data_IF_680221957444
#
_entry.id   IF_680221957444
#
_cell.length_a   1.000
_cell.length_b   1.000
_cell.length_c   1.000
_cell.angle_alpha   90.00
_cell.angle_beta   90.00
_cell.angle_gamma   90.00
#
_symmetry.space_group_name_H-M   'P 1'
#
loop_
_entity.id
_entity.type
_entity.pdbx_description
1 polymer ?
#
# COMPACT_ATOMS: atom_id res chain seq x y z
N UNK A 1 -1.59 -11.77 -7.02
CA UNK A 1 -1.23 -11.06 -8.00
C UNK A 1 -0.11 -9.49 -7.26
N UNK A 2 0.75 -9.53 -6.96
CA UNK A 2 1.63 -7.93 -6.62
C UNK A 2 0.95 -7.87 -5.25
N UNK A 3 1.00 -8.88 -4.17
CA UNK A 3 0.70 -8.75 -2.86
C UNK A 3 1.78 -8.98 -2.58
N UNK A 4 3.21 -9.67 -3.15
CA UNK A 4 4.48 -9.76 -2.46
C UNK A 4 5.29 -8.54 -2.52
N UNK A 5 5.03 -7.95 -3.57
CA UNK A 5 5.92 -6.68 -4.04
C UNK A 5 5.38 -5.59 -3.39
N UNK A 6 3.94 -5.35 -3.23
CA UNK A 6 3.07 -4.10 -2.43
C UNK A 6 3.79 -4.77 -0.60
N UNK A 7 4.22 -6.04 -0.02
CA UNK A 7 4.55 -6.04 1.07
C UNK A 7 6.29 -4.93 1.30
N UNK A 8 6.91 -5.75 0.83
CA UNK A 8 8.13 -4.99 0.11
C UNK A 8 8.24 -3.57 0.35
N UNK A 9 7.50 -3.28 -0.61
CA UNK A 9 7.22 -1.91 -0.54
C UNK A 9 6.73 -1.51 0.84
N UNK A 10 5.85 -1.58 1.78
CA UNK A 10 5.64 -1.36 2.74
C UNK A 10 6.21 -1.45 4.07
N UNK A 11 6.99 -2.79 3.66
CA UNK A 11 8.52 -3.08 4.53
C UNK A 11 9.53 -1.86 4.12
N UNK A 12 9.94 -1.63 3.03
CA UNK A 12 10.63 -0.30 2.69
C UNK A 12 10.01 0.88 4.03
N UNK A 13 8.59 1.10 3.50
CA UNK A 13 8.44 2.44 4.05
C UNK A 13 8.82 2.65 5.42
N UNK A 14 8.26 1.45 6.45
CA UNK A 14 7.99 1.67 7.30
C UNK A 14 9.39 1.24 8.27
N UNK A 15 10.47 1.16 7.56
CA UNK A 15 11.91 1.18 7.84
C UNK A 15 12.63 2.31 7.72
N UNK A 16 11.93 3.48 6.98
CA UNK A 16 12.49 4.48 6.83
C UNK A 16 13.90 4.66 5.32
N UNK A 17 13.92 3.36 5.05
CA UNK A 17 14.91 3.05 4.19
C UNK A 17 14.63 2.98 2.76
N UNK A 18 14.39 4.13 2.25
CA UNK A 18 14.00 4.66 1.01
C UNK A 18 14.41 6.03 0.46
N UNK A 19 14.57 5.90 -0.95
CA UNK A 19 14.46 7.10 -1.75
C UNK A 19 13.30 7.40 -2.43
N UNK A 20 12.20 8.29 -2.06
CA UNK A 20 10.82 8.29 -3.02
C UNK A 20 10.76 8.28 -4.14
N UNK A 21 11.49 8.68 -4.64
CA UNK A 21 12.05 8.97 -6.85
C UNK A 21 12.21 7.22 -6.76
N UNK A 22 12.73 6.42 -5.90
CA UNK A 22 13.27 5.60 -6.21
C UNK A 22 11.89 4.24 -6.42
N UNK A 23 11.61 4.77 -5.27
CA UNK A 23 10.00 3.63 -5.14
C UNK A 23 9.00 4.14 -5.94
N UNK A 24 9.14 5.16 -6.69
CA UNK A 24 8.15 5.29 -7.76
C UNK A 24 8.10 5.34 -8.83
N UNK A 25 9.44 5.24 -9.16
CA UNK A 25 10.41 4.53 -10.66
C UNK A 25 10.10 3.05 -10.72
N UNK A 26 10.27 2.46 -9.41
CA UNK A 26 9.84 1.11 -9.34
C UNK A 26 8.57 0.83 -9.59
N UNK A 27 7.61 1.37 -8.76
CA UNK A 27 5.97 1.20 -8.97
C UNK A 27 5.56 1.28 -10.39
N UNK A 28 6.16 2.58 -10.87
CA UNK A 28 5.89 2.25 -12.43
C UNK A 28 6.54 1.41 -13.46
N UNK A 29 7.50 0.40 -12.95
CA UNK A 29 8.07 -0.50 -13.69
C UNK A 29 7.64 -1.60 -13.25
N UNK A 30 6.94 -2.07 -12.36
CA UNK A 30 6.73 -3.06 -11.52
C UNK A 30 5.48 -3.48 -12.14
N UNK A 31 4.26 -2.66 -11.52
CA UNK A 31 2.74 -2.42 -11.28
C UNK A 31 1.92 -2.18 -12.44
N UNK A 32 1.48 -3.04 -13.27
CA UNK A 32 0.83 -2.67 -14.49
C UNK A 32 -0.60 -1.99 -13.80
N UNK A 33 -1.01 -0.55 -14.12
CA UNK A 33 -1.88 0.48 -13.27
C UNK A 33 -3.17 0.12 -14.12
N UNK A 34 -3.31 -0.20 -15.50
CA UNK A 34 -4.67 -0.84 -15.85
C UNK A 34 -5.17 -1.82 -15.41
N UNK A 35 -4.56 -2.45 -15.23
CA UNK A 35 -5.23 -4.04 -14.75
C UNK A 35 -5.24 -3.91 -13.11
N UNK A 36 -4.60 -3.24 -12.37
CA UNK A 36 -4.69 -2.69 -10.97
C UNK A 36 -6.29 -2.30 -10.82
N UNK A 37 -6.00 -1.03 -11.59
CA UNK A 37 -7.61 -0.40 -11.97
C UNK A 37 -8.45 -1.10 -12.15
N UNK A 38 -8.74 -1.89 -12.75
CA UNK A 38 -9.88 -2.51 -13.13
C UNK A 38 -9.90 -4.11 -12.52
N UNK A 39 -8.85 -4.28 -11.46
CA UNK A 39 -9.24 -5.12 -10.82
C UNK A 39 -10.18 -5.36 -9.66
N UNK A 40 -11.08 -6.22 -9.02
CA UNK A 40 -11.96 -6.14 -8.16
C UNK A 40 -11.70 -6.81 -6.63
N UNK A 41 -10.40 -7.13 -6.38
CA UNK A 41 -9.47 -6.63 -5.04
C UNK A 41 -9.31 -5.90 -4.89
N UNK A 42 -10.29 -5.05 -4.06
CA UNK A 42 -9.81 -4.19 -2.98
C UNK A 42 -8.98 -3.61 -2.92
N UNK A 43 -8.48 -5.16 -1.57
CA UNK A 43 -7.05 -4.92 -0.80
C UNK A 43 -6.02 -4.58 -1.72
N UNK A 44 -5.94 -4.67 -3.32
CA UNK A 44 -4.85 -4.52 -3.87
C UNK A 44 -4.89 -3.12 -4.67
N UNK A 45 -5.84 -2.63 -4.77
CA UNK A 45 -6.34 -1.40 -5.19
C UNK A 45 -6.18 -0.26 -4.39
N UNK A 46 -6.47 -0.46 -2.66
CA UNK A 46 -6.78 0.29 -2.05
C UNK A 46 -4.54 0.75 -1.66
N UNK A 47 -3.98 -0.11 -1.35
CA UNK A 47 -2.77 -0.39 -0.80
C UNK A 47 -1.92 0.04 -1.89
N UNK A 48 -1.73 -0.02 -3.35
CA UNK A 48 -1.50 0.41 -4.30
C UNK A 48 -1.63 1.77 -4.42
N UNK A 49 -2.79 2.60 -4.69
CA UNK A 49 -3.51 4.13 -4.55
C UNK A 49 -2.51 4.56 -3.04
N UNK A 50 -2.94 4.42 -1.73
CA UNK A 50 -2.33 4.69 -0.79
C UNK A 50 -0.83 4.82 -0.98
N UNK A 51 0.17 3.71 -1.19
CA UNK A 51 1.56 3.88 -1.96
C UNK A 51 2.40 5.17 -2.77
N UNK A 52 1.00 5.21 -3.99
CA UNK A 52 1.09 6.16 -5.00
C UNK A 52 0.93 7.49 -4.12
N UNK A 53 0.20 7.95 -3.32
CA UNK A 53 -0.80 8.91 -2.90
C UNK A 53 0.59 9.82 -1.45
N UNK A 54 1.07 7.95 -0.68
CA UNK A 54 2.26 8.17 0.36
C UNK A 54 3.37 9.21 -0.37
N UNK A 55 3.94 8.69 -1.80
CA UNK A 55 5.41 8.94 -2.59
C UNK A 55 5.13 10.32 -3.41
N UNK A 56 3.91 10.75 -3.85
CA UNK A 56 3.43 12.32 -4.27
C UNK A 56 3.51 12.90 -3.48
N UNK A 57 3.10 12.95 -2.08
CA UNK A 57 3.41 13.23 -0.95
C UNK A 57 1.81 13.99 -0.95
N UNK A 58 1.00 13.89 -1.86
CA UNK A 58 -0.69 13.81 -1.60
C UNK A 58 -1.62 13.51 0.00
N UNK A 59 -0.78 12.58 -0.15
CA UNK A 59 -1.24 12.02 1.64
C UNK A 59 -0.22 11.46 2.55
N UNK A 60 -0.32 12.03 4.11
CA UNK A 60 0.60 11.26 5.06
C UNK A 60 -0.01 9.71 5.80
N UNK A 61 0.29 9.12 5.17
CA UNK A 61 -0.38 7.72 5.74
C UNK A 61 1.00 7.07 6.94
N UNK A 62 -0.28 7.07 7.94
CA UNK A 62 0.01 6.96 9.10
C UNK A 62 1.01 5.26 9.42
N UNK A 63 1.82 4.79 10.44
CA UNK A 63 2.28 3.63 10.42
C UNK A 63 1.41 2.71 11.00
N UNK A 64 0.16 3.04 11.99
CA UNK A 64 -0.83 2.06 12.19
C UNK A 64 -1.61 1.71 10.61
N UNK A 65 -1.63 2.49 9.76
CA UNK A 65 -2.33 2.09 8.88
C UNK A 65 -1.85 1.12 7.73
N UNK A 66 0.13 1.31 7.73
CA UNK A 66 0.88 0.84 7.18
C UNK A 66 0.92 -0.35 7.69
N UNK A 67 0.94 -0.94 9.01
CA UNK A 67 0.73 -1.87 9.51
C UNK A 67 -0.04 -2.81 8.78
N UNK A 68 -1.55 -2.25 9.59
CA UNK A 68 -2.49 -2.91 8.89
C UNK A 68 -2.84 -2.99 7.53
N UNK A 69 -2.02 -2.65 6.74
CA UNK A 69 -2.38 -2.87 5.16
C UNK A 69 -1.38 -4.38 4.84
N UNK A 70 -0.33 -4.11 5.41
CA UNK A 70 0.65 -5.11 5.54
C UNK A 70 0.26 -6.53 5.79
N UNK A 71 -0.95 -6.62 7.09
CA UNK A 71 -0.95 -7.86 7.75
C UNK A 71 -2.27 -8.20 6.95
N UNK A 72 -2.88 -7.27 6.33
CA UNK A 72 -3.99 -8.09 5.54
C UNK A 72 -3.33 -8.27 4.01
N UNK A 73 -2.58 -7.62 3.59
CA UNK A 73 -2.12 -8.48 1.94
C UNK A 73 -1.21 -10.06 2.71
N UNK A 74 -0.57 -10.35 3.78
CA UNK A 74 -0.71 -11.41 4.74
C UNK A 74 -1.24 -12.29 4.49
N UNK A 75 -2.65 -11.87 4.54
CA UNK A 75 -3.34 -12.95 4.81
C UNK A 75 -3.87 -13.08 6.32
N UNK A 76 -2.98 -12.23 7.52
CA UNK A 76 -3.43 -12.08 9.21
C UNK A 76 -4.49 -11.95 9.36
N UNK A 77 -5.41 -10.42 8.27
CA UNK A 77 -6.75 -10.10 9.11
C UNK A 77 -7.24 -10.08 8.04
N UNK A 78 -8.56 -9.98 7.54
CA UNK A 78 -9.33 -9.66 6.05
C UNK A 78 -9.76 -8.01 6.06
N UNK A 79 -9.54 -7.72 4.84
CA UNK A 79 -9.26 -6.36 4.79
C UNK A 79 -10.65 -5.79 5.07
N UNK A 80 -11.26 -4.28 5.21
CA UNK A 80 -12.67 -3.68 5.08
C UNK A 80 -12.02 -2.16 5.27
N UNK A 81 -13.14 -1.64 4.84
CA UNK A 81 -12.75 -0.14 4.74
C UNK A 81 -13.24 0.83 6.23
N UNK A 82 -14.18 -0.05 6.52
CA UNK A 82 -14.73 0.36 8.22
C UNK A 82 -13.36 -0.11 8.69
N UNK A 83 -12.77 -0.97 8.66
CA UNK A 83 -11.64 -1.44 10.31
C UNK A 83 -10.59 -0.61 9.68
N UNK A 84 -9.86 -0.39 8.36
CA UNK A 84 -9.38 0.49 8.05
C UNK A 84 -9.45 2.03 7.94
N UNK A 85 -10.42 2.45 8.33
CA UNK A 85 -10.69 4.00 9.21
C UNK A 85 -10.54 3.80 10.88
N UNK A 86 -11.30 2.87 11.22
CA UNK A 86 -11.17 2.25 12.69
C UNK A 86 -9.31 2.94 13.08
N UNK A 87 -8.63 1.82 12.75
CA UNK A 87 -7.10 1.94 12.81
C UNK A 87 -6.35 3.40 12.70
N UNK A 88 -7.20 4.11 11.23
CA UNK A 88 -6.19 5.82 11.54
C UNK A 88 -7.20 6.63 12.27
N UNK A 89 -8.23 6.02 13.14
CA UNK A 89 -8.86 6.89 14.07
C UNK A 89 -8.39 6.99 15.49
N UNK A 90 -7.92 5.68 15.80
CA UNK A 90 -7.46 4.95 17.09
C UNK A 90 -6.15 5.76 17.60
#
# INVERSE_FOLDING_TARGET
>A
MYYDELVQLIEKVLNGDFEKKVLEQYMEETFDFEKIYDSDDELLTDVFFTLKHYLSGEEEVNKKEWLYLKKCLLGRCGYSMEEKMRVITE
#
